data_IF_115914611404
#
_entry.id   IF_115914611404
#
_cell.length_a   1.000
_cell.length_b   1.000
_cell.length_c   1.000
_cell.angle_alpha   90.00
_cell.angle_beta   90.00
_cell.angle_gamma   90.00
#
_symmetry.space_group_name_H-M   'P 1'
#
loop_
_entity.id
_entity.type
_entity.pdbx_description
1 polymer ?
#
# COMPACT_ATOMS: atom_id res chain seq x y z
N UNK A 1 3.22 17.66 -14.43
CA UNK A 1 2.01 17.99 -16.23
C UNK A 1 1.29 18.16 -15.59
N UNK A 2 0.23 19.14 -16.78
CA UNK A 2 -1.28 19.45 -16.42
C UNK A 2 -2.04 18.87 -17.57
N UNK A 3 -1.69 18.18 -18.07
CA UNK A 3 -2.58 16.86 -19.07
C UNK A 3 -1.97 15.54 -18.67
N UNK A 4 -2.27 14.53 -18.41
CA UNK A 4 -1.73 13.24 -18.58
C UNK A 4 -2.40 12.32 -19.54
N UNK A 5 -1.11 12.17 -20.30
CA UNK A 5 -1.64 11.56 -21.91
C UNK A 5 -2.70 11.13 -22.20
N UNK A 6 -3.07 9.93 -21.83
CA UNK A 6 -4.48 9.20 -21.44
C UNK A 6 -5.95 9.24 -20.56
N UNK A 7 -5.79 10.39 -20.02
CA UNK A 7 -6.87 11.48 -18.97
C UNK A 7 -8.33 11.25 -19.61
N UNK A 8 -8.19 11.50 -21.05
CA UNK A 8 -9.47 11.59 -21.82
C UNK A 8 -9.96 9.88 -21.70
N UNK A 9 -9.05 8.64 -22.11
CA UNK A 9 -9.61 7.88 -21.94
C UNK A 9 -9.74 7.20 -20.49
N UNK A 10 -9.15 7.29 -19.68
CA UNK A 10 -9.19 7.31 -18.00
C UNK A 10 -10.69 7.94 -17.60
N UNK A 11 -11.24 9.35 -18.20
CA UNK A 11 -12.34 9.44 -18.05
C UNK A 11 -13.69 8.48 -18.26
N UNK A 12 -13.32 8.25 -20.02
CA UNK A 12 -14.37 7.58 -20.12
C UNK A 12 -14.69 6.00 -19.96
N UNK A 13 -13.68 5.31 -19.65
CA UNK A 13 -13.69 4.05 -18.89
C UNK A 13 -14.48 4.20 -17.10
N UNK A 14 -14.06 5.61 -16.64
CA UNK A 14 -14.89 5.82 -15.60
C UNK A 14 -16.66 6.08 -15.62
N UNK A 15 -16.79 6.87 -16.50
CA UNK A 15 -18.27 6.98 -16.71
C UNK A 15 -18.89 5.76 -17.76
N UNK A 16 -18.50 5.11 -18.49
CA UNK A 16 -18.88 4.03 -19.32
C UNK A 16 -18.70 3.15 -18.38
N UNK A 17 -18.34 2.52 -17.57
CA UNK A 17 -18.60 1.49 -16.27
C UNK A 17 -19.27 1.49 -15.00
N UNK A 18 -19.55 3.28 -14.94
CA UNK A 18 -20.57 4.04 -13.70
C UNK A 18 -19.54 3.38 -13.08
N UNK A 19 -18.25 3.85 -12.42
CA UNK A 19 -17.39 4.05 -11.70
C UNK A 19 -17.18 5.16 -11.04
N UNK A 20 -16.27 5.44 -10.29
CA UNK A 20 -15.41 6.55 -10.02
C UNK A 20 -14.35 6.59 -9.84
N UNK A 21 -13.88 7.97 -9.20
CA UNK A 21 -12.45 8.03 -9.15
C UNK A 21 -12.15 9.05 -8.01
N UNK A 22 -10.91 8.29 -6.70
CA UNK A 22 -10.61 9.31 -6.16
C UNK A 22 -9.26 9.40 -5.54
N UNK A 23 -8.82 10.30 -4.80
CA UNK A 23 -7.26 10.93 -4.44
C UNK A 23 -7.24 9.96 -3.18
N UNK A 24 -5.39 9.38 -2.97
CA UNK A 24 -5.01 8.76 -1.81
C UNK A 24 -3.54 9.73 -1.32
N UNK A 25 -3.35 9.86 -0.41
CA UNK A 25 -2.29 10.73 0.50
C UNK A 25 -1.14 9.66 -0.03
N UNK A 26 0.13 9.87 0.04
CA UNK A 26 1.55 9.18 0.18
C UNK A 26 1.29 8.53 1.42
N UNK A 27 0.85 8.82 2.61
CA UNK A 27 0.74 8.09 3.79
C UNK A 27 -0.36 7.25 3.94
N UNK A 28 -1.03 7.50 3.01
CA UNK A 28 -2.45 6.28 2.63
C UNK A 28 -1.63 5.18 2.11
N UNK A 29 -0.71 5.27 0.59
CA UNK A 29 -0.04 4.89 -0.18
C UNK A 29 0.90 3.70 0.95
N UNK A 30 1.61 3.95 1.40
CA UNK A 30 2.16 3.47 2.69
C UNK A 30 1.81 3.07 3.69
N UNK A 31 0.87 2.89 3.96
CA UNK A 31 -0.05 2.43 5.07
C UNK A 31 -0.35 0.91 4.04
N UNK A 32 -1.12 0.90 2.92
CA UNK A 32 -1.30 0.02 1.78
C UNK A 32 -0.09 -1.04 1.97
N UNK A 33 0.73 -0.45 1.39
CA UNK A 33 2.56 -1.41 1.44
C UNK A 33 2.31 -2.25 2.67
N UNK A 34 2.34 -1.41 4.05
CA UNK A 34 3.07 -2.60 5.06
C UNK A 34 1.88 -3.45 5.49
N UNK A 35 0.35 -2.91 5.15
CA UNK A 35 -0.77 -4.04 4.94
C UNK A 35 -0.42 -5.35 4.17
N UNK A 36 0.01 -4.82 2.96
CA UNK A 36 -0.02 -6.39 1.56
C UNK A 36 1.20 -7.10 2.06
N UNK A 37 2.58 -6.13 3.03
CA UNK A 37 3.58 -6.69 3.17
C UNK A 37 3.24 -7.79 4.82
N UNK A 38 2.68 -6.96 5.40
CA UNK A 38 2.23 -8.04 6.82
C UNK A 38 1.24 -9.19 6.40
N UNK A 39 0.41 -8.85 5.81
CA UNK A 39 -0.79 -10.15 5.89
C UNK A 39 -0.36 -10.68 4.41
N UNK A 40 -0.27 -10.36 3.18
CA UNK A 40 -0.13 -10.86 2.23
C UNK A 40 1.39 -11.58 1.73
N UNK A 41 2.37 -10.98 2.21
CA UNK A 41 3.81 -10.85 1.79
C UNK A 41 3.94 -10.64 0.74
N UNK A 42 3.22 -9.29 0.49
CA UNK A 42 3.41 -8.60 -1.25
C UNK A 42 4.32 -7.16 -0.89
N UNK A 43 5.44 -6.81 -0.85
CA UNK A 43 6.33 -5.78 -1.34
C UNK A 43 6.18 -5.30 -2.60
N UNK A 44 5.07 -4.02 -1.95
CA UNK A 44 4.47 -3.17 -3.59
C UNK A 44 5.52 -1.92 -3.09
N UNK A 45 5.73 -1.22 -4.17
CA UNK A 45 6.05 0.12 -4.52
C UNK A 45 4.80 1.39 -3.80
N UNK A 46 5.07 2.48 -3.35
CA UNK A 46 3.99 3.28 -3.05
C UNK A 46 2.55 3.37 -3.98
N UNK A 47 3.08 3.72 -5.04
CA UNK A 47 2.50 3.79 -6.10
C UNK A 47 1.91 3.10 -7.00
N UNK A 48 2.22 2.22 -6.80
CA UNK A 48 1.97 0.26 -6.95
C UNK A 48 0.78 -0.28 -6.12
N UNK A 49 0.91 0.28 -5.18
CA UNK A 49 -0.40 -0.24 -3.95
C UNK A 49 -1.25 1.41 -3.46
N UNK A 50 -1.41 2.26 -4.83
CA UNK A 50 -2.52 3.00 -4.90
C UNK A 50 -4.15 2.57 -4.57
N UNK A 51 -4.21 1.44 -5.77
CA UNK A 51 -5.11 0.58 -5.65
C UNK A 51 -6.05 -0.04 -4.55
N UNK A 52 -4.95 -0.27 -3.46
CA UNK A 52 -5.42 -0.72 -2.43
C UNK A 52 -5.76 -0.12 -1.57
N UNK A 53 -5.07 1.31 -1.66
CA UNK A 53 -4.92 2.63 -0.45
C UNK A 53 -6.46 3.01 -0.73
N UNK A 54 -6.56 3.43 -2.16
CA UNK A 54 -8.23 4.12 -2.63
C UNK A 54 -9.22 2.60 -2.55
N UNK A 55 -8.92 1.36 -2.16
CA UNK A 55 -9.94 0.51 -2.17
C UNK A 55 -10.42 0.06 -0.26
N UNK A 56 -9.29 0.51 0.39
CA UNK A 56 -9.82 0.98 2.01
C UNK A 56 -10.43 1.73 1.96
N UNK A 57 -10.17 3.36 1.59
CA UNK A 57 -10.78 4.33 1.40
C UNK A 57 -12.22 4.38 1.30
N UNK A 58 -12.03 4.07 -0.07
CA UNK A 58 -13.51 3.54 -0.71
C UNK A 58 -14.37 3.08 0.49
N UNK A 59 -13.95 1.79 0.81
CA UNK A 59 -14.90 0.99 1.77
C UNK A 59 -14.93 1.54 3.04
N UNK A 60 -14.05 2.38 3.84
CA UNK A 60 -14.11 3.18 4.43
C UNK A 60 -15.43 4.48 4.95
N UNK A 61 -15.28 5.16 3.44
CA UNK A 61 -16.55 6.33 3.19
C UNK A 61 -17.80 5.76 2.80
N UNK A 62 -17.56 4.20 2.97
CA UNK A 62 -19.31 3.34 2.08
C UNK A 62 -19.37 3.38 0.76
N UNK A 63 -18.72 4.06 -0.01
CA UNK A 63 -18.85 3.78 -1.62
C UNK A 63 -18.48 2.24 -2.03
N UNK A 64 -18.41 1.37 -1.10
CA UNK A 64 -17.84 -0.15 -1.44
C UNK A 64 -18.11 -0.92 -0.62
N UNK A 65 -19.54 -1.74 -0.39
CA UNK A 65 -20.14 -2.48 0.29
C UNK A 65 -19.36 -3.32 0.63
N UNK A 66 -19.82 -4.39 2.02
CA UNK A 66 -19.29 -5.53 1.83
C UNK A 66 -20.02 -6.62 0.97
N UNK A 67 -18.85 -7.76 0.45
CA UNK A 67 -19.64 -8.85 0.07
C UNK A 67 -18.76 -8.61 -1.25
N UNK A 68 -18.64 -7.33 -1.96
CA UNK A 68 -18.15 -7.55 -3.27
C UNK A 68 -16.37 -7.85 -3.23
N UNK A 69 -16.37 -8.68 -4.53
CA UNK A 69 -15.14 -8.86 -5.27
C UNK A 69 -14.87 -8.24 -5.89
N UNK A 70 -13.41 -7.55 -5.02
CA UNK A 70 -12.60 -6.96 -5.93
C UNK A 70 -11.16 -7.20 -6.75
N UNK A 71 -10.62 -6.73 -7.22
CA UNK A 71 -8.90 -7.50 -8.05
C UNK A 71 -8.62 -5.77 -7.89
N UNK A 72 -7.62 -5.38 -7.12
CA UNK A 72 -6.67 -4.73 -6.75
C UNK A 72 -4.97 -4.69 -7.96
N UNK A 73 -5.16 -4.43 -8.92
CA UNK A 73 -4.02 -4.08 -9.44
C UNK A 73 -2.69 -3.40 -8.80
N UNK A 74 -1.61 -4.00 -8.53
CA UNK A 74 -0.34 -3.90 -8.14
C UNK A 74 0.72 -3.66 -9.34
N UNK A 75 1.01 -2.40 -9.82
CA UNK A 75 2.23 -2.04 -10.82
C UNK A 75 2.92 -2.13 -10.94
N UNK A 76 3.76 -2.22 -9.62
CA UNK A 76 5.08 -1.78 -9.09
C UNK A 76 5.34 -2.74 -7.75
N UNK A 77 6.89 -3.09 -8.08
CA UNK A 77 7.52 -4.27 -6.95
C UNK A 77 8.46 -2.86 -5.92
N UNK A 78 8.36 -3.42 -4.43
CA UNK A 78 9.02 -2.46 -3.95
C UNK A 78 10.63 -2.34 -3.86
N UNK A 79 11.03 -3.50 -4.96
CA UNK A 79 12.80 -3.30 -4.93
C UNK A 79 13.30 -2.42 -5.75
N UNK A 80 12.29 -1.88 -6.62
CA UNK A 80 12.68 -0.67 -7.58
C UNK A 80 12.49 0.52 -6.72
N UNK A 81 12.10 0.62 -5.58
CA UNK A 81 11.78 2.14 -4.83
C UNK A 81 12.57 1.21 -3.23
N UNK A 82 13.65 1.00 -3.28
CA UNK A 82 13.70 0.64 -1.69
C UNK A 82 14.03 2.17 -0.95
N UNK A 83 14.70 3.15 -1.58
CA UNK A 83 14.94 4.37 -0.77
C UNK A 83 13.47 5.38 -0.40
N UNK A 84 12.44 4.87 -0.84
CA UNK A 84 11.07 5.30 -0.44
C UNK A 84 10.64 4.24 1.03
N UNK A 85 11.33 3.54 1.39
CA UNK A 85 11.49 2.87 2.39
C UNK A 85 12.20 3.08 3.53
N UNK A 86 13.17 4.02 3.33
CA UNK A 86 14.48 3.73 4.99
C UNK A 86 13.40 4.58 5.93
N UNK A 87 12.71 5.33 5.53
CA UNK A 87 12.13 6.52 7.20
C UNK A 87 10.90 5.49 7.40
N UNK A 88 10.80 4.39 6.67
CA UNK A 88 9.45 3.69 7.23
C UNK A 88 9.89 1.97 7.77
N UNK A 89 10.86 1.81 7.41
CA UNK A 89 11.73 0.44 7.90
C UNK A 89 12.02 0.77 9.54
N UNK A 90 11.67 0.29 10.69
CA UNK A 90 11.91 0.17 11.68
C UNK A 90 13.83 -0.27 11.97
N UNK A 91 14.46 0.47 12.79
CA UNK A 91 15.45 0.49 13.49
C UNK A 91 15.16 -0.85 13.85
N UNK A 92 16.29 -2.26 13.38
CA UNK A 92 16.06 -3.09 14.10
C UNK A 92 17.00 -3.24 15.25
N UNK A 93 16.11 -3.79 16.46
CA UNK A 93 17.02 -3.82 17.96
C UNK A 93 18.10 -4.65 17.82
N UNK A 94 19.26 -3.95 18.30
CA UNK A 94 20.60 -4.36 18.46
C UNK A 94 20.63 -5.27 19.50
N UNK A 95 20.79 -6.22 19.26
CA UNK A 95 21.41 -7.24 20.84
C UNK A 95 22.74 -7.79 20.99
N UNK A 96 23.11 -7.84 21.36
CA UNK A 96 24.52 -8.36 21.87
C UNK A 96 24.69 -9.71 21.27
N UNK A 97 26.03 -10.61 21.28
CA UNK A 97 26.52 -11.73 21.03
C UNK A 97 25.84 -12.76 22.22
N UNK A 98 25.16 -12.24 22.99
CA UNK A 98 24.37 -13.27 24.34
C UNK A 98 22.89 -13.76 23.81
N UNK A 99 22.75 -14.92 24.05
CA UNK A 99 21.69 -15.85 23.89
C UNK A 99 20.87 -15.55 25.06
N UNK A 100 20.73 -14.87 25.87
CA UNK A 100 19.79 -14.43 26.83
C UNK A 100 19.74 -13.05 27.04
N UNK A 101 20.36 -12.02 26.22
CA UNK A 101 20.01 -10.77 25.51
C UNK A 101 19.01 -10.71 24.41
N UNK A 102 19.34 -12.12 23.45
CA UNK A 102 18.28 -12.55 22.69
C UNK A 102 16.96 -13.16 23.10
N UNK A 103 17.11 -13.82 24.15
CA UNK A 103 15.58 -14.44 24.29
C UNK A 103 15.17 -13.10 25.01
N UNK A 104 15.76 -12.20 25.82
CA UNK A 104 14.99 -11.40 26.94
C UNK A 104 14.05 -10.13 25.23
N UNK A 105 15.05 -10.39 24.07
CA UNK A 105 14.85 -8.99 23.31
C UNK A 105 13.02 -9.69 22.43
N UNK A 106 13.26 -11.03 22.56
CA UNK A 106 12.11 -11.60 21.32
C UNK A 106 10.84 -11.42 22.93
N UNK A 107 10.88 -11.79 24.08
CA UNK A 107 9.70 -12.30 25.13
C UNK A 107 9.48 -10.75 24.93
N UNK A 108 10.29 -9.58 24.75
CA UNK A 108 9.19 -8.37 25.24
C UNK A 108 8.81 -7.75 24.15
N UNK A 109 8.25 -8.78 23.16
CA UNK A 109 7.86 -8.21 21.99
C UNK A 109 6.17 -8.63 21.54
#
# INVERSE_FOLDING_TARGET
>A
MPCPLDGHLALEAIFSSNGFALSVSDEEMVKAVKLLAKYEGLFAEPTGAASVAGFIKAHRAGIVGKGYSAVAIITGTGLKTISAFKSVLAHSKIVGRDSSELKRAIDEN
#
